data_IF_347735341257
#
_entry.id   IF_347735341257
#
_cell.length_a   1.000
_cell.length_b   1.000
_cell.length_c   1.000
_cell.angle_alpha   90.00
_cell.angle_beta   90.00
_cell.angle_gamma   90.00
#
_symmetry.space_group_name_H-M   'P 1'
#
loop_
_entity.id
_entity.type
_entity.pdbx_description
1 polymer ?
#
# COMPACT_ATOMS: atom_id res chain seq x y z
N UNK A 1 -26.00 -3.47 -9.19
CA UNK A 1 -24.66 -3.41 -9.54
C UNK A 1 -24.19 -3.63 -10.86
N UNK A 2 -25.44 -3.92 -11.90
CA UNK A 2 -24.96 -4.35 -13.37
C UNK A 2 -24.81 -3.35 -13.81
N UNK A 3 -25.27 -2.19 -13.81
CA UNK A 3 -25.22 -1.12 -14.39
C UNK A 3 -23.83 -0.56 -14.15
N UNK A 4 -23.27 -0.44 -12.73
CA UNK A 4 -21.76 -0.20 -12.68
C UNK A 4 -21.06 -1.04 -13.70
N UNK A 5 -20.85 -2.55 -13.43
CA UNK A 5 -20.46 -3.29 -14.55
C UNK A 5 -20.13 -2.80 -15.40
N UNK A 6 -21.53 -2.60 -16.38
CA UNK A 6 -21.83 -2.49 -17.45
C UNK A 6 -20.89 -1.37 -18.18
N UNK A 7 -21.05 -0.04 -16.81
CA UNK A 7 -20.26 1.09 -17.50
C UNK A 7 -18.81 1.23 -17.55
N UNK A 8 -18.47 0.45 -16.63
CA UNK A 8 -16.90 0.37 -16.25
C UNK A 8 -16.93 -0.28 -17.57
N UNK A 9 -17.18 -1.42 -18.14
CA UNK A 9 -16.44 -2.47 -19.27
C UNK A 9 -16.70 -1.49 -20.60
N UNK A 10 -17.92 -0.86 -20.74
CA UNK A 10 -17.83 -0.13 -21.93
C UNK A 10 -16.97 1.36 -21.83
N UNK A 11 -16.82 1.58 -20.67
CA UNK A 11 -15.16 2.63 -20.69
C UNK A 11 -13.74 1.98 -21.21
N UNK A 12 -13.75 1.01 -20.79
CA UNK A 12 -12.62 -0.25 -20.93
C UNK A 12 -12.40 -0.45 -22.07
N UNK A 13 -13.27 -1.36 -22.54
CA UNK A 13 -13.56 -0.87 -24.54
C UNK A 13 -13.22 0.15 -25.58
N UNK A 14 -13.95 1.36 -25.22
CA UNK A 14 -13.65 2.31 -25.23
C UNK A 14 -12.11 3.44 -25.59
N UNK A 15 -11.59 2.75 -24.57
CA UNK A 15 -10.28 3.17 -24.20
C UNK A 15 -9.14 2.41 -24.36
N UNK A 16 -9.55 0.81 -24.61
CA UNK A 16 -8.05 -0.08 -24.48
C UNK A 16 -7.03 0.48 -25.17
N UNK A 17 -7.16 1.59 -26.34
CA UNK A 17 -6.37 2.17 -27.41
C UNK A 17 -4.94 2.94 -26.41
N UNK A 18 -5.59 3.11 -25.42
CA UNK A 18 -4.91 4.28 -24.44
C UNK A 18 -4.46 3.04 -23.44
N UNK A 19 -4.04 2.00 -23.73
CA UNK A 19 -3.32 0.99 -22.70
C UNK A 19 -2.23 1.13 -22.67
N UNK A 20 -1.81 1.20 -23.92
CA UNK A 20 -0.45 1.17 -24.51
C UNK A 20 0.80 2.56 -24.63
N UNK A 21 -0.02 3.03 -24.21
CA UNK A 21 0.62 4.64 -23.96
C UNK A 21 1.49 5.07 -22.63
N UNK A 22 2.86 5.73 -22.56
CA UNK A 22 3.84 5.92 -21.28
C UNK A 22 2.89 6.54 -20.19
N UNK A 23 1.48 6.95 -20.80
CA UNK A 23 1.11 8.04 -19.63
C UNK A 23 0.49 7.07 -18.19
N UNK A 24 0.77 6.11 -18.11
CA UNK A 24 0.07 4.40 -16.98
C UNK A 24 1.26 4.91 -16.35
N UNK A 25 2.39 5.06 -16.63
CA UNK A 25 3.94 4.98 -15.43
C UNK A 25 3.38 6.48 -15.04
N UNK A 26 3.32 7.36 -15.83
CA UNK A 26 2.99 8.91 -14.72
C UNK A 26 1.69 8.93 -14.51
N UNK A 27 0.33 8.63 -14.86
CA UNK A 27 -0.91 8.59 -13.86
C UNK A 27 -0.69 7.39 -12.40
N UNK A 28 -0.16 6.70 -12.30
CA UNK A 28 0.23 5.54 -11.46
C UNK A 28 1.33 6.21 -10.74
N UNK A 29 2.35 6.89 -10.98
CA UNK A 29 2.88 7.59 -9.96
C UNK A 29 1.87 9.02 -8.79
N UNK A 30 1.49 9.39 -9.90
CA UNK A 30 0.45 10.70 -9.50
C UNK A 30 -0.71 10.20 -8.47
N UNK A 31 -1.10 9.20 -8.66
CA UNK A 31 -2.00 8.68 -8.06
C UNK A 31 -1.44 8.35 -6.29
N UNK A 32 -0.59 7.69 -6.51
CA UNK A 32 -0.06 6.95 -5.74
C UNK A 32 0.63 8.40 -4.36
N UNK A 33 1.19 9.56 -5.18
CA UNK A 33 1.68 10.94 -4.63
C UNK A 33 0.60 11.55 -3.87
N UNK A 34 -0.98 11.60 -4.57
CA UNK A 34 -1.91 12.15 -4.55
C UNK A 34 -2.46 11.32 -3.16
N UNK A 35 -2.84 9.94 -3.37
CA UNK A 35 -3.37 9.04 -2.17
C UNK A 35 -1.97 9.27 -0.91
N UNK A 36 -0.87 9.28 -1.26
CA UNK A 36 0.22 9.30 0.29
C UNK A 36 -0.30 11.04 0.75
N UNK A 37 -0.92 11.92 0.26
CA UNK A 37 -0.88 13.25 0.69
C UNK A 37 -2.37 13.16 1.69
N UNK A 38 -2.92 12.19 1.50
CA UNK A 38 -4.34 11.99 2.40
C UNK A 38 -3.82 11.56 3.93
N UNK A 39 -2.67 11.07 4.12
CA UNK A 39 -1.92 10.27 5.31
C UNK A 39 -0.62 11.68 5.20
N UNK A 40 -0.72 12.94 4.50
CA UNK A 40 0.72 13.39 5.44
C UNK A 40 1.67 13.37 4.60
N UNK A 41 1.77 12.30 3.73
CA UNK A 41 2.90 12.25 2.74
C UNK A 41 2.97 13.14 2.04
N UNK A 42 4.24 14.52 1.85
CA UNK A 42 4.35 15.03 0.55
C UNK A 42 5.31 14.93 0.25
N UNK A 43 5.96 14.69 -1.27
CA UNK A 43 7.10 14.43 -1.68
C UNK A 43 7.02 15.25 -3.04
N UNK A 44 8.30 15.88 -3.53
CA UNK A 44 8.38 16.61 -5.10
C UNK A 44 8.32 15.18 -5.88
N UNK A 45 7.78 16.16 -7.30
CA UNK A 45 7.71 14.87 -8.59
C UNK A 45 9.31 14.35 -8.61
N UNK A 46 10.64 14.97 -8.41
CA UNK A 46 11.86 14.78 -8.73
C UNK A 46 12.23 14.17 -7.88
N UNK A 47 12.04 13.90 -6.58
CA UNK A 47 12.44 13.18 -5.78
C UNK A 47 11.44 11.52 -5.52
N UNK A 48 10.28 11.94 -6.22
CA UNK A 48 9.50 10.74 -6.21
C UNK A 48 10.28 9.87 -7.02
N UNK A 49 10.71 10.56 -8.22
CA UNK A 49 11.27 9.66 -9.56
C UNK A 49 12.39 9.12 -9.21
N UNK A 50 13.86 9.49 -8.48
CA UNK A 50 14.86 9.65 -7.75
C UNK A 50 14.46 8.39 -7.23
N UNK A 51 13.53 8.08 -6.27
CA UNK A 51 13.21 7.13 -5.57
C UNK A 51 12.85 5.81 -6.26
N UNK A 52 11.73 5.72 -7.40
CA UNK A 52 11.54 4.90 -7.89
C UNK A 52 12.76 4.18 -8.98
N UNK A 53 13.42 5.12 -9.04
CA UNK A 53 14.94 4.60 -9.65
C UNK A 53 15.78 3.75 -9.04
N UNK A 54 15.68 4.25 -7.85
CA UNK A 54 16.26 3.48 -6.99
C UNK A 54 17.74 4.27 -6.43
N UNK A 55 17.91 5.57 -6.15
CA UNK A 55 18.51 6.43 -6.35
C UNK A 55 18.93 6.27 -4.41
N UNK A 56 19.96 6.64 -3.85
CA UNK A 56 20.25 6.20 -2.70
C UNK A 56 19.42 7.10 -1.75
N UNK A 57 18.73 6.50 -0.50
CA UNK A 57 18.00 6.94 0.75
C UNK A 57 18.45 8.57 1.29
N UNK A 58 20.20 8.93 1.09
CA UNK A 58 20.02 10.26 1.13
C UNK A 58 19.88 11.30 0.66
N UNK A 59 19.62 10.71 -0.67
CA UNK A 59 19.44 11.87 -1.77
C UNK A 59 18.05 12.33 -1.73
N UNK A 60 17.12 11.06 -1.60
CA UNK A 60 15.71 10.63 -1.89
C UNK A 60 14.93 11.61 -0.46
N UNK A 61 15.24 10.86 0.59
CA UNK A 61 14.42 11.29 1.72
C UNK A 61 13.00 10.19 1.82
N UNK A 62 13.34 10.05 3.24
CA UNK A 62 11.93 9.13 3.95
C UNK A 62 10.98 9.54 3.23
N UNK A 63 9.92 10.02 3.03
CA UNK A 63 8.58 9.93 2.77
C UNK A 63 8.63 9.52 0.99
N UNK A 64 9.68 10.02 0.36
CA UNK A 64 9.61 9.64 -0.90
C UNK A 64 10.11 8.17 -1.55
N UNK A 65 11.00 7.56 -0.40
CA UNK A 65 10.83 6.23 -0.70
C UNK A 65 9.38 5.46 0.45
N UNK A 66 8.58 6.15 1.18
CA UNK A 66 7.56 5.48 1.18
C UNK A 66 6.34 5.33 0.27
N UNK A 67 6.45 6.68 -0.68
CA UNK A 67 5.64 6.53 -1.68
C UNK A 67 6.19 5.87 -2.98
N UNK A 68 7.52 5.99 -3.26
CA UNK A 68 8.08 4.96 -4.17
C UNK A 68 7.46 3.51 -4.07
N UNK A 69 7.58 2.82 -2.56
CA UNK A 69 6.69 1.71 -2.24
C UNK A 69 5.90 1.22 -2.25
N UNK A 70 4.92 2.89 -2.02
CA UNK A 70 3.15 2.56 -2.57
C UNK A 70 3.10 2.41 -4.23
N UNK A 71 4.41 2.93 -5.11
CA UNK A 71 3.67 2.56 -6.67
C UNK A 71 4.46 1.49 -6.82
N UNK A 72 5.22 0.68 -5.87
CA UNK A 72 5.66 -0.30 -6.80
C UNK A 72 4.56 -1.89 -5.95
N UNK A 73 3.86 -1.36 -4.95
CA UNK A 73 2.48 -2.16 -4.48
C UNK A 73 1.48 -2.17 -5.94
N UNK A 74 1.07 -1.39 -6.40
CA UNK A 74 0.17 -0.50 -7.01
C UNK A 74 0.81 -1.23 -8.69
N UNK A 75 1.85 -1.37 -9.04
CA UNK A 75 2.57 -2.14 -10.21
C UNK A 75 2.09 -3.58 -9.81
N UNK A 76 2.46 -3.58 -8.60
CA UNK A 76 2.68 -5.46 -8.52
C UNK A 76 0.86 -5.56 -8.30
N UNK A 77 0.38 -4.85 -8.13
CA UNK A 77 -1.21 -5.02 -7.93
C UNK A 77 -1.88 -5.17 -9.34
N UNK A 78 -1.51 -4.64 -10.23
CA UNK A 78 -1.71 -4.33 -11.88
C UNK A 78 -1.28 -5.41 -12.36
N UNK A 79 -0.16 -5.83 -12.06
CA UNK A 79 0.79 -7.50 -12.44
C UNK A 79 -0.49 -9.03 -11.99
N UNK A 80 -0.74 -8.56 -10.65
CA UNK A 80 -1.81 -9.46 -10.18
C UNK A 80 -2.92 -9.44 -10.67
N UNK A 81 -3.84 -8.62 -11.30
CA UNK A 81 -5.02 -7.90 -11.69
C UNK A 81 -5.87 -9.56 -12.37
N UNK A 82 -5.01 -10.12 -13.22
CA UNK A 82 -6.07 -11.27 -14.16
C UNK A 82 -5.86 -12.57 -13.36
N UNK A 83 -4.74 -12.83 -12.19
CA UNK A 83 -4.77 -13.88 -10.99
C UNK A 83 -4.79 -13.66 -9.96
N UNK A 84 -5.73 -12.83 -8.95
CA UNK A 84 -5.39 -12.49 -7.45
C UNK A 84 -5.19 -14.06 -6.82
N UNK A 85 -3.73 -14.21 -6.56
CA UNK A 85 -3.53 -15.74 -5.22
C UNK A 85 -3.07 -14.69 -3.90
N UNK A 86 -3.31 -15.94 -3.00
CA UNK A 86 -2.68 -15.01 -1.69
C UNK A 86 -1.49 -15.04 -1.78
N UNK A 87 -0.63 -15.40 -2.59
CA UNK A 87 0.78 -15.40 -2.85
C UNK A 87 1.00 -13.58 -3.27
N UNK A 88 0.38 -13.37 -4.75
CA UNK A 88 0.16 -11.87 -4.89
C UNK A 88 -0.28 -11.10 -4.00
N UNK A 89 -1.22 -11.25 -2.92
CA UNK A 89 -1.66 -10.28 -1.97
C UNK A 89 -0.14 -9.88 -0.68
N UNK A 90 0.38 -10.87 -0.62
CA UNK A 90 1.68 -11.44 0.30
C UNK A 90 2.57 -10.24 -0.27
N UNK A 91 2.94 -10.52 -1.58
CA UNK A 91 4.14 -10.06 -2.16
C UNK A 91 3.90 -8.36 -2.12
N UNK A 92 2.18 -8.01 -2.86
CA UNK A 92 2.20 -6.51 -2.66
C UNK A 92 1.84 -6.60 -1.31
N UNK A 93 1.68 -6.95 0.18
CA UNK A 93 2.26 -6.29 1.53
C UNK A 93 3.61 -6.17 1.72
N UNK A 94 4.32 -6.92 1.21
CA UNK A 94 5.54 -6.78 1.15
C UNK A 94 6.31 -6.07 0.53
N UNK A 95 6.01 -5.51 -0.62
CA UNK A 95 6.16 -4.26 -1.72
C UNK A 95 6.20 -2.90 -0.69
N UNK A 96 5.19 -3.19 0.13
CA UNK A 96 4.67 -1.63 0.56
C UNK A 96 5.40 -1.72 1.93
N UNK A 97 5.46 -2.81 2.63
CA UNK A 97 5.74 -2.30 4.28
C UNK A 97 7.07 -2.80 4.53
N UNK A 98 8.04 -3.22 3.21
CA UNK A 98 9.55 -3.86 3.79
C UNK A 98 9.83 -2.64 3.96
N UNK A 99 11.22 -2.77 5.02
CA UNK A 99 11.88 -1.95 5.89
C UNK A 99 11.11 -1.29 6.67
N UNK A 100 9.54 -1.37 6.93
CA UNK A 100 9.03 -0.33 8.30
C UNK A 100 8.51 -1.68 9.09
N UNK A 101 8.08 -2.65 8.33
CA UNK A 101 7.50 -3.78 9.18
C UNK A 101 8.27 -4.75 9.18
N UNK A 102 8.79 -5.37 10.43
CA UNK A 102 9.18 -6.74 10.65
C UNK A 102 9.17 -8.08 10.47
N UNK A 103 7.66 -7.78 10.21
CA UNK A 103 6.66 -8.98 9.57
C UNK A 103 5.96 -8.51 8.15
N UNK A 104 7.03 -8.10 7.44
CA UNK A 104 6.91 -7.84 5.54
C UNK A 104 6.17 -8.74 4.91
N UNK A 105 4.94 -8.84 4.19
CA UNK A 105 4.79 -9.85 3.32
C UNK A 105 4.39 -10.83 4.60
N UNK A 106 4.21 -10.84 5.63
CA UNK A 106 3.48 -12.15 6.22
C UNK A 106 2.20 -12.01 7.08
N UNK A 107 1.30 -13.07 7.01
CA UNK A 107 0.21 -12.86 7.90
C UNK A 107 0.51 -12.74 9.14
N UNK A 108 -0.43 -11.85 9.64
CA UNK A 108 -0.20 -11.56 11.34
C UNK A 108 -0.97 -13.09 12.13
N UNK A 109 -0.10 -13.15 12.83
CA UNK A 109 -0.72 -14.14 14.06
C UNK A 109 -1.29 -13.35 15.14
N UNK A 110 -1.75 -12.49 15.32
CA UNK A 110 -2.07 -11.40 16.67
C UNK A 110 -3.12 -11.09 16.33
N UNK A 111 -4.68 -11.20 16.92
CA UNK A 111 -5.10 -10.65 16.92
C UNK A 111 -5.23 -8.37 16.82
N UNK A 112 -5.90 -8.02 16.02
CA UNK A 112 -6.01 -6.86 15.96
C UNK A 112 -7.30 -6.32 16.01
N UNK A 113 -7.57 -5.54 17.65
CA UNK A 113 -8.69 -5.08 17.42
C UNK A 113 -8.72 -3.92 16.96
N UNK A 114 -9.31 -3.50 16.10
CA UNK A 114 -9.39 -2.14 15.33
C UNK A 114 -8.45 -1.27 15.13
N UNK A 115 -8.88 0.22 14.90
CA UNK A 115 -7.51 0.92 14.29
C UNK A 115 -7.45 1.86 15.91
N UNK A 116 -7.79 1.66 17.32
CA UNK A 116 -7.23 1.55 18.62
C UNK A 116 -5.56 0.76 18.57
N UNK A 117 -5.76 0.05 17.83
CA UNK A 117 -4.66 -1.06 18.21
C UNK A 117 -3.01 -0.26 17.57
N UNK A 118 -3.34 0.71 16.74
CA UNK A 118 -2.66 1.44 15.92
C UNK A 118 -1.73 2.29 17.09
N UNK A 119 -2.22 2.65 18.26
CA UNK A 119 -1.86 3.49 19.15
C UNK A 119 -1.80 3.09 20.10
N UNK A 120 -1.74 2.12 20.41
CA UNK A 120 -1.34 1.21 21.54
C UNK A 120 0.59 1.37 22.00
N UNK A 121 0.89 2.31 22.78
CA UNK A 121 1.93 2.04 23.00
C UNK A 121 2.26 0.75 23.97
N UNK A 122 3.42 0.31 24.30
CA UNK A 122 3.52 -0.74 24.30
C UNK A 122 3.21 -1.05 26.17
N UNK A 123 3.33 -0.19 26.82
CA UNK A 123 2.83 0.21 28.59
C UNK A 123 1.49 -0.37 28.31
N UNK A 124 0.88 0.11 27.75
CA UNK A 124 -0.61 -0.13 28.07
C UNK A 124 -0.76 -1.10 27.28
N UNK A 125 -0.46 -1.78 26.86
CA UNK A 125 -0.82 -3.48 26.05
C UNK A 125 -1.54 -4.43 26.84
N UNK A 126 -0.16 -4.17 27.74
CA UNK A 126 0.34 -5.61 28.56
C UNK A 126 -0.88 -5.66 30.51
N UNK A 127 -1.05 -4.44 30.53
CA UNK A 127 -2.36 -3.85 31.40
C UNK A 127 -3.90 -4.82 31.04
N UNK A 128 -4.57 -4.62 30.00
CA UNK A 128 -5.14 -5.22 29.27
C UNK A 128 -5.79 -6.64 29.01
N UNK A 129 -4.44 -7.05 29.03
CA UNK A 129 -4.71 -8.79 29.22
C UNK A 129 -4.53 -9.50 29.80
N UNK A 130 -3.66 -9.05 31.28
CA UNK A 130 -4.07 -9.15 32.29
C UNK A 130 -5.45 -9.39 33.07
N UNK A 131 -6.28 -8.06 33.04
CA UNK A 131 -7.48 -8.01 33.14
C UNK A 131 -8.45 -8.78 32.19
N UNK A 132 -8.57 -9.55 31.08
CA UNK A 132 -9.61 -10.38 30.25
C UNK A 132 -8.46 -11.77 30.89
N UNK A 133 -8.16 -12.21 31.56
CA UNK A 133 -7.71 -13.60 32.06
C UNK A 133 -8.12 -13.70 33.45
N UNK A 134 -8.48 -12.55 34.12
CA UNK A 134 -8.81 -12.66 35.30
C UNK A 134 -10.23 -13.09 35.64
N UNK A 135 -11.02 -13.05 34.15
CA UNK A 135 -12.50 -12.89 34.58
C UNK A 135 -13.19 -14.31 33.81
N UNK A 136 -12.01 -15.52 33.81
CA UNK A 136 -12.81 -16.76 33.22
C UNK A 136 -12.22 -17.67 34.32
N UNK A 137 -11.88 -17.73 35.39
CA UNK A 137 -11.75 -18.29 36.94
C UNK A 137 -12.95 -18.43 37.80
#
# INVERSE_FOLDING_TARGET
MQDCTRTITRFDEQHAALGGVPFAAVLLRGESASSSQIENLTVSARRLSLAVVGASSSAVGHNAELVARNVRAMQAALGAAESLTIESIVHMHHELTAGTLDDAGKFRQQWVWGWRAVACNSRLCGTTLEASTRRHE
#
